data_IF_942865210446
#
_entry.id   IF_942865210446
#
_cell.length_a   1.000
_cell.length_b   1.000
_cell.length_c   1.000
_cell.angle_alpha   90.00
_cell.angle_beta   90.00
_cell.angle_gamma   90.00
#
_symmetry.space_group_name_H-M   'P 1'
#
loop_
_entity.id
_entity.type
_entity.pdbx_description
1 polymer ?
#
# COMPACT_ATOMS: atom_id res chain seq x y z
N UNK A 1 -8.89 -24.91 -4.33
CA UNK A 1 -8.52 -23.60 -3.16
C UNK A 1 -8.28 -22.48 -4.07
N UNK A 2 -8.58 -21.81 -2.68
CA UNK A 2 -8.37 -20.13 -3.37
C UNK A 2 -7.13 -19.90 -3.48
N UNK A 3 -7.28 -18.74 -4.24
CA UNK A 3 -5.45 -17.76 -4.64
C UNK A 3 -5.71 -17.64 -2.79
N UNK A 4 -6.43 -16.93 -1.81
CA UNK A 4 -5.74 -16.45 -0.83
C UNK A 4 -5.13 -17.36 0.11
N UNK A 5 -5.93 -18.49 -0.06
CA UNK A 5 -5.57 -19.76 0.60
C UNK A 5 -4.09 -20.47 0.51
N UNK A 6 -3.82 -20.28 -1.51
CA UNK A 6 -2.65 -20.69 -1.70
C UNK A 6 -1.41 -19.26 -0.69
N UNK A 7 -1.48 -18.58 -1.09
CA UNK A 7 -1.12 -17.33 -0.44
C UNK A 7 -0.62 -17.17 0.66
N UNK A 8 -1.17 -17.78 1.70
CA UNK A 8 -1.69 -18.17 2.97
C UNK A 8 -0.57 -19.21 3.55
N UNK A 9 -0.63 -20.11 2.72
CA UNK A 9 0.24 -21.48 3.15
C UNK A 9 1.75 -21.11 2.35
N UNK A 10 1.99 -20.40 1.28
CA UNK A 10 3.63 -19.63 0.92
C UNK A 10 3.55 -19.14 2.53
N UNK A 11 2.82 -18.28 2.81
CA UNK A 11 3.71 -16.95 3.98
C UNK A 11 3.58 -17.99 4.87
N UNK A 12 2.81 -18.97 5.02
CA UNK A 12 3.33 -20.01 6.67
C UNK A 12 4.41 -20.25 6.74
N UNK A 13 4.42 -21.16 5.54
CA UNK A 13 5.82 -21.95 4.84
C UNK A 13 7.36 -20.73 4.98
N UNK A 14 7.53 -19.71 4.14
CA UNK A 14 8.28 -18.71 4.89
C UNK A 14 8.53 -18.31 6.11
N UNK A 15 7.85 -18.35 7.08
CA UNK A 15 7.65 -18.01 7.95
C UNK A 15 8.41 -19.51 8.82
N UNK A 16 7.78 -20.25 8.84
CA UNK A 16 8.34 -21.88 9.36
C UNK A 16 9.80 -21.85 8.81
N UNK A 17 10.37 -21.63 8.10
CA UNK A 17 11.46 -21.98 7.24
C UNK A 17 12.52 -21.20 7.79
N UNK A 18 12.22 -19.71 8.09
CA UNK A 18 12.48 -18.33 8.81
C UNK A 18 13.36 -18.40 10.15
N UNK A 19 12.06 -19.09 11.13
CA UNK A 19 11.85 -18.92 12.16
C UNK A 19 10.84 -17.78 12.70
N UNK A 20 10.10 -17.52 12.16
CA UNK A 20 8.97 -16.29 12.44
C UNK A 20 7.61 -17.33 12.95
N UNK A 21 7.17 -16.00 13.28
CA UNK A 21 5.86 -16.61 13.20
C UNK A 21 4.72 -15.72 12.94
N UNK A 22 3.62 -15.81 12.26
CA UNK A 22 2.72 -14.91 11.79
C UNK A 22 1.92 -14.10 12.89
N UNK A 23 1.58 -13.03 12.66
CA UNK A 23 0.68 -11.55 13.64
C UNK A 23 0.03 -12.81 14.19
N UNK A 24 -0.68 -12.98 15.08
CA UNK A 24 -2.14 -13.66 15.61
C UNK A 24 -3.41 -13.06 15.37
N UNK A 25 -3.25 -11.80 15.04
CA UNK A 25 -4.61 -10.83 14.39
C UNK A 25 -4.93 -11.57 13.13
N UNK A 26 -6.10 -12.51 13.39
CA UNK A 26 -6.56 -12.87 11.68
C UNK A 26 -7.53 -11.94 11.21
N UNK A 27 -7.38 -10.85 11.76
CA UNK A 27 -8.53 -9.95 10.35
C UNK A 27 -7.55 -9.31 9.56
N UNK A 28 -6.30 -8.55 10.20
CA UNK A 28 -5.20 -8.14 10.00
C UNK A 28 -4.24 -9.03 9.05
N UNK A 29 -3.82 -10.13 9.16
CA UNK A 29 -3.26 -11.47 8.10
C UNK A 29 -4.42 -11.17 7.00
N UNK A 30 -5.72 -11.35 7.21
CA UNK A 30 -6.53 -11.42 5.87
C UNK A 30 -6.07 -10.20 4.80
N UNK A 31 -6.09 -9.26 5.68
CA UNK A 31 -5.87 -7.71 4.91
C UNK A 31 -4.18 -7.93 4.14
N UNK A 32 -3.50 -8.66 4.66
CA UNK A 32 -2.32 -8.31 4.06
C UNK A 32 -2.49 -9.48 2.81
N UNK A 33 -2.79 -10.98 3.41
CA UNK A 33 -2.88 -11.75 2.65
C UNK A 33 -3.14 -11.16 1.34
N UNK A 34 -4.61 -10.71 1.42
CA UNK A 34 -5.63 -9.91 0.49
C UNK A 34 -4.43 -9.14 -0.26
N UNK A 35 -3.65 -8.26 -0.20
CA UNK A 35 -2.80 -7.15 -0.42
C UNK A 35 -2.03 -8.04 -1.04
N UNK A 36 -1.38 -9.42 -1.07
CA UNK A 36 -0.21 -9.67 -1.44
C UNK A 36 -0.55 -10.50 -2.91
N UNK A 37 -1.56 -11.24 -2.41
CA UNK A 37 -2.99 -11.74 -3.65
C UNK A 37 -3.29 -11.16 -4.57
N UNK A 38 -3.69 -10.10 -4.19
CA UNK A 38 -3.93 -8.93 -5.47
C UNK A 38 -2.47 -8.11 -6.13
N UNK A 39 -1.41 -7.84 -5.10
CA UNK A 39 -0.33 -7.76 -5.65
C UNK A 39 0.63 -8.72 -7.03
N UNK A 40 0.19 -9.88 -6.41
CA UNK A 40 0.24 -11.23 -7.76
C UNK A 40 -0.19 -10.77 -8.67
N UNK A 41 -1.78 -11.31 -8.72
CA UNK A 41 -2.65 -10.65 -9.80
C UNK A 41 -2.03 -9.63 -10.66
N UNK A 42 -2.03 -8.61 -10.23
CA UNK A 42 -1.50 -7.31 -10.89
C UNK A 42 -0.09 -7.71 -11.49
N UNK A 43 0.93 -7.90 -10.94
CA UNK A 43 2.32 -7.69 -11.62
C UNK A 43 3.40 -9.00 -11.62
N UNK A 44 1.94 -10.34 -11.05
CA UNK A 44 3.13 -11.52 -11.80
C UNK A 44 3.98 -12.23 -10.07
N UNK A 45 3.99 -11.15 -9.39
CA UNK A 45 4.64 -11.56 -8.36
C UNK A 45 4.22 -10.86 -7.04
N UNK A 46 4.28 -11.52 -5.80
CA UNK A 46 3.77 -11.15 -4.13
C UNK A 46 4.62 -9.77 -3.72
N UNK A 47 4.46 -8.57 -4.38
CA UNK A 47 5.63 -7.51 -3.81
C UNK A 47 4.61 -6.99 -2.52
N UNK A 48 5.54 -6.43 -1.29
CA UNK A 48 4.44 -5.80 -0.27
C UNK A 48 3.36 -4.92 -0.30
N UNK A 49 2.87 -5.31 0.24
CA UNK A 49 1.06 -4.06 0.31
C UNK A 49 2.11 -3.27 1.18
N UNK A 50 2.34 -3.04 1.86
CA UNK A 50 2.63 -2.00 2.47
C UNK A 50 3.79 -1.27 2.04
N UNK A 51 4.01 -1.52 0.84
CA UNK A 51 5.16 -0.48 -0.04
C UNK A 51 4.38 -0.57 -1.44
N UNK A 52 5.02 0.47 -1.93
CA UNK A 52 4.66 1.10 -3.50
C UNK A 52 5.41 -0.04 -4.53
N UNK A 53 4.91 -0.85 -5.05
CA UNK A 53 5.06 -1.59 -6.26
C UNK A 53 4.84 -0.68 -7.40
N UNK A 54 5.97 -0.91 -8.44
CA UNK A 54 5.45 -0.17 -9.87
C UNK A 54 5.01 -1.63 -11.05
N UNK A 55 5.09 -2.75 -10.37
CA UNK A 55 5.00 -3.58 -11.89
C UNK A 55 6.43 -3.78 -12.68
N UNK A 56 7.60 -3.32 -12.44
CA UNK A 56 8.82 -3.84 -12.80
C UNK A 56 9.28 -4.54 -12.03
N UNK A 57 9.71 -5.93 -12.40
CA UNK A 57 10.44 -6.75 -11.34
C UNK A 57 11.57 -6.43 -10.61
N UNK A 58 12.62 -5.44 -11.63
CA UNK A 58 13.94 -5.37 -11.50
C UNK A 58 14.05 -3.94 -10.59
N UNK A 59 12.70 -3.37 -10.51
CA UNK A 59 12.95 -2.47 -9.46
C UNK A 59 12.27 -3.05 -7.99
N UNK A 60 11.21 -4.18 -7.88
CA UNK A 60 10.27 -4.28 -7.68
C UNK A 60 10.83 -5.62 -6.41
N UNK A 61 12.10 -6.16 -6.82
CA UNK A 61 12.50 -7.15 -6.52
C UNK A 61 12.91 -7.22 -5.17
N UNK A 62 13.28 -6.15 -4.21
CA UNK A 62 13.67 -5.83 -3.31
C UNK A 62 12.39 -5.82 -1.88
N UNK A 63 11.24 -5.52 -2.75
CA UNK A 63 9.99 -5.66 -1.83
C UNK A 63 9.05 -6.36 -2.23
N UNK A 64 9.42 -7.94 -2.89
CA UNK A 64 8.44 -8.65 -3.22
C UNK A 64 8.92 -10.01 -1.69
N UNK A 65 7.81 -10.22 -1.24
CA UNK A 65 7.47 -10.80 0.13
C UNK A 65 7.64 -12.42 -0.16
N UNK A 66 9.13 -13.00 0.73
CA UNK A 66 9.49 -12.38 2.19
C UNK A 66 10.79 -10.97 1.62
N UNK A 67 9.95 -10.07 1.78
CA UNK A 67 11.40 -8.66 1.42
C UNK A 67 12.53 -9.23 1.87
N UNK A 68 13.37 -8.53 1.16
CA UNK A 68 14.80 -8.17 1.75
C UNK A 68 15.48 -7.43 2.76
N UNK A 69 14.32 -6.90 3.45
CA UNK A 69 14.48 -5.79 4.62
C UNK A 69 13.85 -6.78 5.74
N UNK A 70 12.80 -7.56 5.47
CA UNK A 70 12.26 -8.66 6.84
C UNK A 70 13.14 -9.20 8.21
N UNK A 71 14.49 -9.72 7.76
CA UNK A 71 15.34 -10.01 8.96
C UNK A 71 15.76 -9.42 9.43
N UNK A 72 16.27 -7.76 8.84
CA UNK A 72 17.04 -7.33 9.55
C UNK A 72 15.72 -6.56 10.65
N UNK A 73 14.67 -5.92 9.85
CA UNK A 73 13.65 -5.53 10.68
C UNK A 73 13.05 -6.47 11.79
N UNK A 74 12.86 -7.53 11.72
CA UNK A 74 12.55 -8.74 12.95
C UNK A 74 13.48 -8.33 13.69
N UNK A 75 14.38 -8.98 13.42
CA UNK A 75 15.84 -8.99 14.16
C UNK A 75 15.89 -7.48 15.30
N UNK A 76 15.48 -6.45 14.74
CA UNK A 76 16.19 -5.15 15.68
C UNK A 76 14.45 -4.49 15.95
N UNK A 77 13.25 -4.99 15.57
CA UNK A 77 12.09 -4.59 16.05
C UNK A 77 10.96 -5.18 16.32
N UNK A 78 11.59 -6.76 16.61
CA UNK A 78 10.65 -7.42 16.29
C UNK A 78 9.56 -8.05 15.44
N UNK A 79 9.69 -7.56 14.35
CA UNK A 79 8.28 -7.32 13.55
C UNK A 79 9.31 -6.47 12.23
N UNK A 80 8.70 -7.75 10.70
CA UNK A 80 9.16 -7.16 9.55
C UNK A 80 8.18 -5.87 9.46
N UNK A 81 8.40 -4.65 8.49
CA UNK A 81 7.61 -3.20 8.28
C UNK A 81 6.20 -3.41 8.30
N UNK A 82 5.44 -4.77 7.68
CA UNK A 82 4.14 -5.42 7.64
C UNK A 82 3.51 -5.77 8.88
N UNK A 83 4.20 -5.96 9.69
CA UNK A 83 4.03 -6.80 10.89
C UNK A 83 3.22 -7.78 10.38
N UNK A 84 3.63 -8.83 9.46
CA UNK A 84 3.11 -9.92 8.76
C UNK A 84 4.09 -10.65 9.48
N UNK A 85 5.34 -11.14 9.45
CA UNK A 85 6.20 -11.88 10.34
C UNK A 85 6.89 -11.04 11.78
N UNK A 86 6.64 -12.41 13.09
CA UNK A 86 7.12 -11.44 14.18
C UNK A 86 8.00 -12.59 15.19
N UNK A 87 8.80 -11.51 15.72
CA UNK A 87 9.89 -12.30 16.60
C UNK A 87 8.73 -13.31 17.48
N UNK A 88 9.40 -14.55 18.11
CA UNK A 88 8.45 -15.26 19.02
C UNK A 88 8.46 -14.45 20.32
N UNK A 89 9.03 -13.54 20.53
CA UNK A 89 8.66 -12.64 21.59
C UNK A 89 7.33 -11.56 21.66
N UNK A 90 7.20 -11.45 21.09
CA UNK A 90 6.67 -9.84 20.11
C UNK A 90 5.55 -11.53 20.05
N UNK A 91 5.10 -12.25 19.30
CA UNK A 91 3.99 -13.32 18.99
C UNK A 91 3.49 -13.99 20.31
N UNK A 92 4.67 -14.19 21.23
CA UNK A 92 4.06 -14.11 22.70
C UNK A 92 3.68 -13.27 23.63
N UNK A 93 3.47 -12.00 23.44
CA UNK A 93 3.22 -11.17 23.84
C UNK A 93 4.14 -10.88 24.92
N UNK A 94 5.50 -10.71 25.23
CA UNK A 94 6.55 -10.78 26.05
C UNK A 94 6.81 -8.95 25.56
N UNK A 95 6.85 -8.96 24.48
CA UNK A 95 7.39 -7.72 23.62
C UNK A 95 6.32 -7.27 22.95
N UNK A 96 6.27 -5.79 23.07
CA UNK A 96 5.55 -4.82 22.81
C UNK A 96 5.68 -4.80 20.63
N UNK A 97 4.97 -4.92 20.04
CA UNK A 97 4.79 -4.50 18.69
C UNK A 97 4.96 -3.03 18.42
N UNK A 98 6.14 -2.63 18.52
CA UNK A 98 6.60 -1.53 17.61
C UNK A 98 6.36 -1.10 16.41
N UNK A 99 6.27 0.16 15.98
CA UNK A 99 6.18 0.90 14.52
C UNK A 99 7.75 0.54 13.78
N UNK A 100 7.95 0.00 12.83
CA UNK A 100 9.06 -0.62 12.23
C UNK A 100 9.39 0.57 11.40
N UNK A 101 10.42 1.04 10.91
CA UNK A 101 10.77 2.72 10.48
C UNK A 101 11.13 1.59 8.73
N UNK A 102 10.96 2.83 8.09
CA UNK A 102 10.97 2.00 6.22
C UNK A 102 12.77 2.19 6.20
N UNK A 103 12.63 0.68 5.58
CA UNK A 103 14.93 0.46 5.65
C UNK A 103 15.18 0.79 4.07
N UNK A 104 14.10 0.29 3.29
CA UNK A 104 13.89 0.85 1.80
C UNK A 104 14.91 2.10 1.65
N UNK A 105 15.98 2.02 0.66
CA UNK A 105 16.47 3.91 0.90
C UNK A 105 15.28 4.00 0.06
N UNK A 106 16.08 5.48 -0.06
CA UNK A 106 15.02 6.68 0.08
C UNK A 106 15.00 6.56 -1.55
N UNK A 107 16.25 6.28 -2.65
CA UNK A 107 16.44 6.56 -3.92
C UNK A 107 15.68 5.20 -4.55
N UNK A 108 15.50 4.21 -3.94
CA UNK A 108 14.61 2.76 -4.65
C UNK A 108 13.29 3.22 -4.73
N UNK A 109 12.68 3.94 -3.29
CA UNK A 109 11.26 4.56 -3.19
C UNK A 109 10.71 5.38 -3.78
N UNK A 110 11.65 6.44 -4.12
CA UNK A 110 11.32 7.39 -4.96
C UNK A 110 11.44 6.67 -6.18
N UNK A 111 12.35 5.87 -6.71
CA UNK A 111 12.15 5.44 -8.21
C UNK A 111 10.91 4.71 -8.53
N UNK A 112 9.99 3.85 -7.32
CA UNK A 112 9.29 3.21 -7.72
C UNK A 112 7.75 4.60 -7.42
N UNK A 113 8.04 5.19 -6.72
CA UNK A 113 6.64 6.83 -7.26
C UNK A 113 6.96 6.94 -8.35
N UNK A 114 8.08 7.66 -8.85
CA UNK A 114 8.33 8.05 -10.40
C UNK A 114 8.15 6.85 -11.40
N UNK A 115 8.18 5.78 -11.49
CA UNK A 115 7.77 4.93 -12.44
C UNK A 115 6.04 4.53 -12.31
N UNK A 116 5.37 4.51 -11.17
CA UNK A 116 3.86 4.57 -11.25
C UNK A 116 3.39 5.64 -12.07
N UNK A 117 4.20 6.99 -11.89
CA UNK A 117 3.07 8.17 -12.34
C UNK A 117 3.76 8.34 -13.62
N UNK A 118 4.68 7.35 -14.34
CA UNK A 118 5.25 7.20 -16.02
C UNK A 118 4.88 5.82 -16.17
N UNK A 119 4.18 4.87 -15.86
CA UNK A 119 4.31 3.85 -16.08
C UNK A 119 3.14 3.37 -16.61
N UNK A 120 1.83 4.03 -16.54
CA UNK A 120 0.57 3.65 -16.94
C UNK A 120 0.36 3.58 -18.02
N UNK A 121 1.33 3.11 -18.76
CA UNK A 121 1.53 2.68 -20.05
C UNK A 121 2.12 1.18 -20.34
N UNK A 122 1.42 0.46 -19.96
CA UNK A 122 1.82 -1.32 -19.86
C UNK A 122 1.17 -1.89 -18.66
N UNK A 123 -0.21 -2.18 -17.91
CA UNK A 123 -0.21 -2.58 -17.37
C UNK A 123 -0.98 -3.32 -18.45
N UNK A 124 -1.02 -4.91 -17.85
CA UNK A 124 -1.95 -6.02 -18.83
C UNK A 124 -3.66 -5.64 -18.44
N UNK A 125 -4.35 -5.10 -19.79
CA UNK A 125 -5.37 -5.08 -19.51
C UNK A 125 -6.16 -6.20 -19.05
N UNK A 126 -6.48 -6.43 -17.56
CA UNK A 126 -7.36 -6.82 -16.83
C UNK A 126 -8.36 -6.93 -17.43
N UNK A 127 -9.19 -7.96 -18.33
CA UNK A 127 -10.52 -8.48 -18.13
C UNK A 127 -11.47 -7.93 -17.17
N UNK A 128 -11.83 -6.61 -16.99
CA UNK A 128 -12.49 -6.14 -15.72
C UNK A 128 -13.66 -6.48 -16.74
N UNK A 129 -14.98 -7.74 -16.74
CA UNK A 129 -16.34 -7.81 -17.08
C UNK A 129 -16.86 -6.12 -16.64
N UNK A 130 -16.53 -5.47 -17.37
CA UNK A 130 -17.56 -4.00 -17.57
C UNK A 130 -18.86 -4.80 -17.34
N UNK A 131 -19.66 -4.53 -16.47
CA UNK A 131 -20.88 -4.38 -16.43
C UNK A 131 -20.93 -3.04 -17.25
N UNK A 132 -22.12 -3.07 -18.17
CA UNK A 132 -22.38 -2.20 -19.21
C UNK A 132 -22.83 -1.48 -17.90
N UNK A 133 -22.15 -0.03 -18.09
CA UNK A 133 -22.65 1.06 -17.15
C UNK A 133 -23.91 1.94 -18.76
N UNK A 134 -24.98 2.06 -18.18
CA UNK A 134 -25.57 2.47 -19.10
C UNK A 134 -25.07 3.99 -18.54
N UNK A 135 -25.16 4.68 -19.84
CA UNK A 135 -24.24 6.05 -19.67
C UNK A 135 -24.91 7.02 -18.82
N UNK A 136 -24.76 7.04 -17.52
CA UNK A 136 -25.31 8.30 -16.57
C UNK A 136 -24.32 9.50 -17.15
N UNK A 137 -24.71 9.81 -17.73
CA UNK A 137 -24.71 11.69 -18.19
C UNK A 137 -24.85 12.27 -17.02
N UNK A 138 -24.09 12.66 -16.24
CA UNK A 138 -23.91 12.79 -14.81
C UNK A 138 -23.79 14.51 -15.74
N UNK A 139 -25.06 14.90 -16.09
CA UNK A 139 -25.79 16.52 -15.46
C UNK A 139 -25.36 17.64 -14.36
N UNK A 140 -24.45 17.41 -13.48
CA UNK A 140 -24.68 18.35 -12.54
C UNK A 140 -22.75 19.29 -12.85
N UNK A 141 -22.97 20.32 -12.85
CA UNK A 141 -21.91 21.43 -12.56
C UNK A 141 -21.05 21.27 -11.57
N UNK A 142 -20.73 20.26 -11.08
CA UNK A 142 -20.00 19.88 -9.78
C UNK A 142 -18.56 20.59 -10.00
N UNK A 143 -17.98 21.65 -9.70
CA UNK A 143 -16.67 21.76 -10.25
C UNK A 143 -15.80 21.21 -9.36
N UNK A 144 -15.36 20.15 -9.87
CA UNK A 144 -14.30 19.21 -8.82
C UNK A 144 -12.80 20.34 -8.42
N UNK A 145 -12.36 20.34 -6.84
CA UNK A 145 -11.72 20.87 -6.74
C UNK A 145 -10.50 20.22 -5.57
N UNK A 146 -9.21 20.53 -6.08
CA UNK A 146 -7.86 19.81 -4.96
C UNK A 146 -8.00 20.82 -3.79
N UNK A 147 -8.18 19.88 -2.47
CA UNK A 147 -8.00 20.24 -1.29
C UNK A 147 -6.47 19.86 -0.69
N UNK A 148 -6.34 20.54 0.11
CA UNK A 148 -5.04 19.77 1.10
C UNK A 148 -5.36 19.98 3.02
N UNK A 149 -4.92 18.70 3.72
CA UNK A 149 -5.24 19.20 5.27
C UNK A 149 -3.80 20.30 5.34
N UNK A 150 -4.38 21.77 6.39
CA UNK A 150 -3.33 21.93 7.03
C UNK A 150 -2.80 21.59 7.62
N UNK A 151 -2.98 20.41 8.61
CA UNK A 151 -2.36 19.74 9.65
C UNK A 151 -1.31 18.61 9.10
N UNK A 152 -1.72 17.87 7.95
CA UNK A 152 -0.73 16.43 7.86
C UNK A 152 -0.68 16.69 6.48
N UNK A 153 -1.16 17.53 5.81
CA UNK A 153 -0.68 17.45 4.13
C UNK A 153 -1.71 16.38 2.86
N UNK A 154 -2.40 15.69 4.00
CA UNK A 154 -3.49 14.95 3.31
C UNK A 154 -3.85 15.78 1.70
N UNK A 155 -4.00 15.32 0.92
CA UNK A 155 -4.82 15.96 -0.83
C UNK A 155 -5.97 15.05 -1.22
N UNK A 156 -7.17 15.41 -1.32
CA UNK A 156 -8.38 15.12 -1.82
C UNK A 156 -8.61 16.01 -2.71
N UNK A 157 -9.10 15.20 -4.05
CA UNK A 157 -10.02 15.90 -5.38
C UNK A 157 -11.45 15.18 -5.14
N UNK A 158 -12.39 16.52 -4.67
CA UNK A 158 -13.56 16.37 -4.85
C UNK A 158 -14.57 18.48 -4.75
N UNK A 159 -15.85 18.29 -4.93
CA UNK A 159 -16.18 18.82 -5.04
C UNK A 159 -16.20 20.05 -3.90
N UNK A 160 -16.30 19.34 -2.02
CA UNK A 160 -15.99 20.02 -0.90
C UNK A 160 -14.98 18.86 -0.20
N UNK A 161 -14.65 19.47 0.81
CA UNK A 161 -13.53 18.85 1.54
C UNK A 161 -14.13 17.80 2.40
N UNK A 162 -13.58 16.64 3.02
CA UNK A 162 -14.41 15.90 4.04
C UNK A 162 -14.32 17.07 5.53
N UNK A 163 -15.25 15.82 5.66
CA UNK A 163 -15.78 16.59 7.42
C UNK A 163 -14.74 16.66 8.22
N UNK A 164 -13.83 15.46 8.09
CA UNK A 164 -13.36 14.85 8.93
C UNK A 164 -12.02 14.61 8.00
N UNK A 165 -10.95 14.51 8.42
CA UNK A 165 -9.44 14.19 7.60
C UNK A 165 -9.20 12.54 7.98
N UNK A 166 -9.24 11.83 7.01
CA UNK A 166 -9.44 10.61 7.53
C UNK A 166 -8.00 10.21 7.35
N UNK A 167 -6.75 10.80 7.60
CA UNK A 167 -5.43 10.68 8.46
C UNK A 167 -5.09 11.41 9.60
N UNK A 168 -5.80 12.54 9.80
CA UNK A 168 -5.01 12.95 11.11
C UNK A 168 -6.25 13.49 12.37
N UNK A 169 -7.46 13.01 11.09
CA UNK A 169 -8.93 13.43 12.15
C UNK A 169 -9.17 14.89 12.11
N UNK A 170 -8.55 16.14 11.54
CA UNK A 170 -8.53 17.19 11.69
C UNK A 170 -9.74 17.44 11.29
N UNK A 171 -10.57 18.59 11.64
CA UNK A 171 -11.89 18.73 10.70
C UNK A 171 -11.63 19.43 9.86
N UNK A 172 -13.26 20.05 8.68
CA UNK A 172 -13.15 20.63 7.40
C UNK A 172 -12.39 21.50 7.74
N UNK A 173 -12.33 22.45 8.89
CA UNK A 173 -12.16 24.31 8.67
C UNK A 173 -10.49 24.36 8.33
N UNK A 174 -9.86 22.92 8.47
CA UNK A 174 -8.29 22.82 8.41
C UNK A 174 -7.80 21.84 6.89
N UNK A 175 -9.28 22.13 6.13
CA UNK A 175 -8.59 22.25 4.49
C UNK A 175 -8.68 23.37 4.09
N UNK A 176 -7.54 23.58 2.63
CA UNK A 176 -7.56 24.38 2.08
C UNK A 176 -7.82 24.15 0.48
N UNK A 177 -8.26 24.69 -0.30
CA UNK A 177 -8.01 24.60 -1.62
C UNK A 177 -6.86 24.95 -2.08
N UNK A 178 -6.00 24.33 -2.88
CA UNK A 178 -4.86 24.01 -3.85
C UNK A 178 -5.47 24.63 -5.61
N UNK A 179 -5.04 26.00 -5.40
CA UNK A 179 -5.12 26.53 -7.25
C UNK A 179 -4.14 26.21 -7.70
N UNK A 180 -3.71 25.36 -8.53
CA UNK A 180 -2.82 25.20 -9.79
C UNK A 180 -2.81 25.94 -10.98
N UNK A 181 -1.86 26.88 -10.62
CA UNK A 181 -1.41 27.52 -11.98
C UNK A 181 -0.60 27.00 -12.92
N UNK A 182 -0.75 26.66 -13.79
CA UNK A 182 0.03 25.84 -14.61
C UNK A 182 0.70 26.83 -15.48
N UNK A 183 1.79 27.22 -15.90
CA UNK A 183 2.20 27.99 -16.44
C UNK A 183 3.10 26.97 -17.57
N UNK A 184 3.26 26.42 -18.89
CA UNK A 184 3.86 26.04 -19.80
C UNK A 184 4.60 27.03 -20.09
N UNK A 185 5.78 26.67 -19.85
CA UNK A 185 6.98 26.92 -20.64
C UNK A 185 7.67 26.46 -22.23
N UNK A 186 7.35 26.60 -23.28
CA UNK A 186 7.48 26.11 -24.01
C UNK A 186 9.36 26.15 -24.76
#
# INVERSE_FOLDING_TARGET
>A
MTRIQETRLRVESDARSGGYFLNPDEAFIRDLLDGLTVNEERYGYPSCPCRVGTGNFAIDRDIICPCDYRDADVAEYGACYCALFLRKDVFEGKAKLAPVPERRPYEKSERSMSATVVGAKGAPEHPAKVAEKEDLVATGEGKMKLFYCKQCGYVCYREEPPLICPVCKAKRDLFAEISLQVTAKW
#
